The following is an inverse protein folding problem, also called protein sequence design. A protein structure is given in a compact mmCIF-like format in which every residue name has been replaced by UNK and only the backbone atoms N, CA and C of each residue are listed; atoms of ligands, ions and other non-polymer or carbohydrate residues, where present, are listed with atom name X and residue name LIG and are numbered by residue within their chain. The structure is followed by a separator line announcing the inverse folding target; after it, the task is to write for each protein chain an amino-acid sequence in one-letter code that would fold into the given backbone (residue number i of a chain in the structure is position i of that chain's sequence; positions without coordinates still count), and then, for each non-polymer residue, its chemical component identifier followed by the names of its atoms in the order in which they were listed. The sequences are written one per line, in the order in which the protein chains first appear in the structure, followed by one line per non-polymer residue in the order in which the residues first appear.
data_IF_170625190372
#
_entry.id   IF_170625190372
#
_cell.length_a   1.000
_cell.length_b   1.000
_cell.length_c   1.000
_cell.angle_alpha   90.00
_cell.angle_beta   90.00
_cell.angle_gamma   90.00
#
_symmetry.space_group_name_H-M   'P 1'
#
loop_
_entity.id
_entity.type
_entity.pdbx_description
1 polymer ?
#
# COMPACT_ATOMS: atom_id res chain seq x y z
N UNK A 1 17.08 -11.26 -17.31
CA UNK A 1 16.05 -11.18 -16.38
C UNK A 1 15.80 -9.44 -17.18
N UNK A 2 14.20 -9.64 -16.25
CA UNK A 2 13.48 -8.88 -17.21
C UNK A 2 13.51 -7.52 -16.39
N UNK A 3 14.10 -6.58 -17.27
CA UNK A 3 14.01 -5.36 -16.72
C UNK A 3 13.30 -4.45 -16.51
N UNK A 4 12.11 -5.06 -16.60
CA UNK A 4 10.74 -4.99 -16.40
C UNK A 4 9.72 -4.26 -15.39
N UNK A 5 9.01 -2.89 -15.37
CA UNK A 5 8.57 -2.52 -14.75
C UNK A 5 7.32 -3.11 -14.02
N UNK A 6 7.36 -3.06 -12.61
CA UNK A 6 6.00 -3.66 -12.32
C UNK A 6 4.85 -3.02 -11.89
N UNK A 7 3.52 -2.98 -12.28
CA UNK A 7 2.24 -2.53 -11.77
C UNK A 7 1.92 -3.23 -10.10
N UNK A 8 1.88 -1.83 -9.40
CA UNK A 8 1.54 -2.53 -8.34
C UNK A 8 -0.19 -2.51 -7.66
N UNK A 9 -0.98 -3.15 -7.42
CA UNK A 9 -2.24 -2.84 -7.38
C UNK A 9 -2.52 -2.58 -5.66
N UNK A 10 -3.39 -2.04 -5.68
CA UNK A 10 -4.05 -1.43 -4.35
C UNK A 10 -3.42 -2.44 -3.00
N UNK A 11 -3.84 -4.01 -3.36
CA UNK A 11 -3.32 -4.73 -2.70
C UNK A 11 -2.02 -4.58 -1.01
N UNK A 12 -1.05 -4.39 -2.47
CA UNK A 12 -0.11 -4.43 -1.70
C UNK A 12 0.08 -3.14 -1.18
N UNK A 13 0.15 -2.09 -1.53
CA UNK A 13 -0.36 -0.59 -0.89
C UNK A 13 -0.74 -0.85 0.78
N UNK A 14 -2.09 -1.65 0.73
CA UNK A 14 -3.00 -2.01 2.26
C UNK A 14 -2.60 -2.73 2.90
N UNK A 15 -1.45 -4.04 2.26
CA UNK A 15 -0.61 -4.61 3.22
C UNK A 15 0.83 -3.58 4.02
N UNK A 16 1.22 -3.00 3.07
CA UNK A 16 2.41 -1.49 3.45
C UNK A 16 1.91 -0.87 4.84
N UNK A 17 0.65 -0.69 4.30
CA UNK A 17 -0.04 0.79 5.65
C UNK A 17 -1.31 0.67 6.10
N UNK A 18 -1.81 -0.63 6.13
CA UNK A 18 -2.70 -0.83 7.21
C UNK A 18 -2.10 -2.07 8.10
N UNK A 19 -2.47 -1.66 9.32
CA UNK A 19 -2.59 -2.60 10.29
C UNK A 19 -3.96 -3.63 10.48
N UNK A 20 -4.47 -4.21 9.48
CA UNK A 20 -5.41 -5.37 9.44
C UNK A 20 -5.17 -6.16 10.80
N UNK A 21 -6.04 -5.85 11.82
CA UNK A 21 -6.65 -6.48 13.15
C UNK A 21 -7.41 -7.62 12.74
N UNK A 22 -8.17 -7.81 12.10
CA UNK A 22 -9.06 -9.00 11.97
C UNK A 22 -8.16 -10.45 11.29
N UNK A 23 -6.58 -10.17 10.66
CA UNK A 23 -5.63 -11.13 9.66
C UNK A 23 -5.08 -11.28 11.01
N UNK A 24 -4.73 -12.76 11.23
CA UNK A 24 -3.58 -13.25 12.02
C UNK A 24 -2.53 -12.66 12.10
N UNK A 25 -1.55 -12.69 13.35
CA UNK A 25 -0.57 -11.63 13.68
C UNK A 25 0.77 -12.20 12.39
N UNK A 26 0.95 -13.40 12.52
CA UNK A 26 2.36 -13.92 11.53
C UNK A 26 1.82 -13.75 10.49
N UNK A 27 0.56 -13.78 9.52
CA UNK A 27 0.54 -13.65 8.61
C UNK A 27 0.55 -12.08 7.50
N UNK A 28 -0.22 -11.46 8.88
CA UNK A 28 -0.06 -9.75 9.00
C UNK A 28 1.25 -9.02 9.03
N UNK A 29 2.32 -9.71 9.58
CA UNK A 29 3.69 -9.39 9.09
C UNK A 29 4.13 -9.62 8.06
N UNK A 30 3.78 -10.97 8.19
CA UNK A 30 4.34 -11.35 6.30
C UNK A 30 4.11 -10.81 5.19
N UNK A 31 2.82 -11.07 5.20
CA UNK A 31 2.54 -9.90 4.04
C UNK A 31 2.99 -8.88 4.01
N UNK A 32 3.14 -7.93 5.19
CA UNK A 32 3.36 -6.28 5.27
C UNK A 32 4.81 -6.33 5.13
N UNK A 33 6.26 -7.41 5.21
CA UNK A 33 7.32 -7.37 5.15
C UNK A 33 7.48 -7.39 3.64
N UNK A 34 6.79 -8.22 2.56
CA UNK A 34 6.79 -8.52 1.19
C UNK A 34 6.09 -7.32 0.32
N UNK A 35 5.48 -6.69 0.97
CA UNK A 35 4.62 -5.14 0.53
C UNK A 35 5.67 -4.13 0.69
N UNK A 36 6.82 -3.95 1.83
CA UNK A 36 7.57 -3.20 2.29
C UNK A 36 8.77 -3.55 0.86
N UNK A 37 8.92 -4.79 0.65
CA UNK A 37 10.08 -4.99 -0.42
C UNK A 37 9.72 -5.06 -1.73
N UNK A 38 8.11 -5.58 -2.10
CA UNK A 38 7.91 -4.69 -3.40
C UNK A 38 7.76 -3.43 -3.23
N UNK A 39 7.35 -2.49 -2.60
CA UNK A 39 7.26 -1.42 -2.74
C UNK A 39 8.55 0.16 -2.82
N UNK A 40 9.74 -1.02 -2.07
CA UNK A 40 11.20 0.11 -1.92
C UNK A 40 12.07 -0.61 -3.06
N UNK A 41 10.88 -1.17 -4.41
CA UNK A 41 11.80 -1.99 -5.38
C UNK A 41 11.69 -0.60 -6.51
N UNK A 42 12.85 -0.57 -7.61
CA UNK A 42 13.25 0.78 -8.36
C UNK A 42 12.04 0.05 -9.28
N UNK A 43 11.23 1.21 -9.90
CA UNK A 43 10.52 0.92 -11.53
C UNK A 43 9.39 0.29 -11.12
N UNK A 44 8.42 0.60 -10.27
CA UNK A 44 6.98 0.75 -9.78
C UNK A 44 5.93 1.58 -10.59
N UNK A 45 5.30 1.17 -11.43
CA UNK A 45 4.18 1.70 -11.65
C UNK A 45 2.71 1.85 -10.76
N UNK A 46 2.03 3.01 -10.88
CA UNK A 46 0.93 2.73 -10.15
C UNK A 46 -0.29 3.38 -10.95
N UNK A 47 -1.36 3.17 -10.82
CA UNK A 47 -2.21 3.95 -11.63
C UNK A 47 -2.81 5.21 -10.40
N UNK A 48 -3.80 6.38 -10.95
CA UNK A 48 -4.04 7.34 -10.44
C UNK A 48 -5.75 6.44 -9.56
N UNK A 49 -5.98 5.67 -10.11
CA UNK A 49 -6.86 4.36 -9.72
C UNK A 49 -6.83 3.87 -8.61
N UNK A 50 -5.25 3.53 -8.66
CA UNK A 50 -4.88 2.74 -7.12
C UNK A 50 -4.70 3.84 -5.98
N UNK A 51 -4.47 4.95 -6.44
CA UNK A 51 -3.77 5.94 -5.57
C UNK A 51 -5.56 6.30 -4.74
N UNK A 52 -6.34 6.65 -5.61
CA UNK A 52 -7.90 6.82 -5.10
C UNK A 52 -8.60 5.82 -4.33
N UNK A 53 -7.81 4.61 -4.43
CA UNK A 53 -8.64 3.89 -3.99
C UNK A 53 -7.59 3.59 -2.17
N UNK A 54 -6.53 3.30 -2.17
CA UNK A 54 -5.41 3.87 -1.01
C UNK A 54 -6.49 4.59 -0.15
N UNK A 55 -5.93 6.24 -0.90
CA UNK A 55 -7.04 7.74 -0.17
C UNK A 55 -8.24 6.71 0.89
N UNK A 56 -9.43 6.27 -0.05
CA UNK A 56 -10.55 5.83 0.16
C UNK A 56 -10.47 4.85 1.19
N UNK A 57 -9.49 4.17 1.70
CA UNK A 57 -9.40 2.89 2.53
C UNK A 57 -8.77 3.68 3.72
N UNK A 58 -7.51 4.63 3.56
CA UNK A 58 -7.37 5.54 4.60
C UNK A 58 -7.99 6.09 5.47
N UNK A 59 -9.28 6.75 4.64
CA UNK A 59 -10.11 7.47 5.18
C UNK A 59 -11.03 7.15 6.15
N UNK A 60 -11.25 5.72 5.67
CA UNK A 60 -12.83 4.43 5.78
C UNK A 60 -11.78 3.80 6.73
N UNK A 61 -11.01 3.37 7.00
CA UNK A 61 -10.14 1.73 7.95
C UNK A 61 -9.02 2.56 8.60
N UNK A 62 -8.16 3.89 8.46
CA UNK A 62 -6.94 3.95 9.12
C UNK A 62 -7.26 5.48 9.99
N UNK A 63 -8.59 6.01 9.64
CA UNK A 63 -9.06 7.04 10.30
C UNK A 63 -7.84 8.58 10.05
N UNK A 64 -7.20 8.29 9.23
CA UNK A 64 -6.72 9.55 8.74
C UNK A 64 -7.66 10.73 8.34
N UNK A 65 -7.29 11.65 8.66
CA UNK A 65 -7.59 13.10 8.06
C UNK A 65 -6.85 13.77 6.36
N UNK A 66 -7.60 14.45 5.87
CA UNK A 66 -6.98 14.80 4.40
C UNK A 66 -5.82 15.53 4.59
N UNK A 67 -5.16 16.01 5.39
CA UNK A 67 -3.78 16.30 5.60
C UNK A 67 -2.59 15.53 6.01
N UNK A 68 -3.12 14.34 6.70
CA UNK A 68 -2.05 13.09 6.59
C UNK A 68 -2.01 12.43 4.93
N UNK A 69 -3.10 12.45 4.55
CA UNK A 69 -3.14 11.74 3.46
C UNK A 69 -2.11 12.46 1.81
N UNK A 70 -2.36 13.89 2.54
CA UNK A 70 -1.96 14.65 1.31
C UNK A 70 -0.03 14.48 1.35
N UNK A 71 0.45 13.94 3.53
CA UNK A 71 1.64 14.00 3.40
C UNK A 71 2.57 12.45 2.88
N UNK A 72 1.13 11.56 2.66
CA UNK A 72 1.51 9.92 1.74
C UNK A 72 1.63 10.30 0.10
N UNK A 73 1.24 11.17 -0.27
CA UNK A 73 0.81 10.56 -1.59
C UNK A 73 2.05 11.89 -2.01
N UNK A 74 2.34 13.07 -1.65
CA UNK A 74 3.37 14.22 -2.23
C UNK A 74 4.51 14.28 -1.44
#
# INVERSE_FOLDING_TARGET
MSSGTSFIDTNIWLYRLFDDKKMEVTERTRKRNIAIAITEAERIIISTHVVNKVVANLLKKAAFNEVQIKAVIQ
#
